data_IF_457783586552
#
_entry.id   IF_457783586552
#
_cell.length_a   1.000
_cell.length_b   1.000
_cell.length_c   1.000
_cell.angle_alpha   90.00
_cell.angle_beta   90.00
_cell.angle_gamma   90.00
#
_symmetry.space_group_name_H-M   'P 1'
#
loop_
_entity.id
_entity.type
_entity.pdbx_description
1 polymer ?
#
# COMPACT_ATOMS: atom_id res chain seq x y z
N UNK A 1 28.36 4.55 58.39
CA UNK A 1 29.43 4.82 57.68
C UNK A 1 28.87 5.06 56.50
N UNK A 2 27.51 5.79 56.09
CA UNK A 2 26.93 5.52 55.04
C UNK A 2 26.72 7.07 53.89
N UNK A 3 26.42 7.90 54.65
CA UNK A 3 25.78 8.99 53.88
C UNK A 3 27.14 10.06 53.41
N UNK A 4 28.47 9.55 53.51
CA UNK A 4 29.80 10.60 53.22
C UNK A 4 29.83 9.77 51.75
N UNK A 5 29.64 8.69 51.61
CA UNK A 5 29.74 7.85 50.42
C UNK A 5 28.71 8.11 49.23
N UNK A 6 27.88 8.10 49.69
CA UNK A 6 26.08 8.78 48.63
C UNK A 6 26.40 10.51 48.35
N UNK A 7 26.89 11.01 49.40
CA UNK A 7 27.36 12.61 48.56
C UNK A 7 28.43 12.55 47.84
N UNK A 8 29.01 11.97 48.11
CA UNK A 8 30.43 11.73 46.99
C UNK A 8 29.96 10.88 45.68
N UNK A 9 29.76 9.91 45.59
CA UNK A 9 28.59 9.51 44.24
C UNK A 9 27.85 10.71 43.60
N UNK A 10 26.99 11.60 44.77
CA UNK A 10 25.97 12.41 44.13
C UNK A 10 27.00 12.94 43.02
N UNK A 11 27.77 14.37 44.15
CA UNK A 11 28.88 14.91 43.66
C UNK A 11 29.70 14.30 41.75
N UNK A 12 30.22 13.15 41.92
CA UNK A 12 30.67 12.49 40.67
C UNK A 12 29.42 12.99 39.72
N UNK A 13 28.19 12.23 40.15
CA UNK A 13 27.14 12.29 39.03
C UNK A 13 26.84 13.33 38.87
N UNK A 14 26.53 14.67 39.37
CA UNK A 14 26.96 15.97 38.90
C UNK A 14 27.86 16.50 38.01
N UNK A 15 29.26 15.84 38.54
CA UNK A 15 30.41 16.58 37.50
C UNK A 15 29.91 15.75 35.70
N UNK A 16 29.59 14.51 36.24
CA UNK A 16 29.59 13.83 34.43
C UNK A 16 28.99 14.21 34.31
N UNK A 17 27.56 14.60 34.26
CA UNK A 17 26.05 15.35 33.65
C UNK A 17 26.65 16.33 33.25
N UNK A 18 27.54 16.97 33.60
CA UNK A 18 27.96 18.57 33.44
C UNK A 18 29.20 18.64 32.09
N UNK A 19 30.08 17.07 31.75
CA UNK A 19 30.95 17.29 31.26
C UNK A 19 30.02 16.23 30.00
N UNK A 20 28.90 15.81 30.28
CA UNK A 20 28.20 15.01 29.29
C UNK A 20 27.33 16.45 28.39
N UNK A 21 26.72 17.19 29.40
CA UNK A 21 26.57 18.68 28.72
C UNK A 21 27.44 19.44 27.96
N UNK A 22 28.70 19.39 28.20
CA UNK A 22 29.86 20.26 27.34
C UNK A 22 30.32 19.59 26.36
N UNK A 23 30.33 18.33 26.13
CA UNK A 23 30.57 17.50 24.87
C UNK A 23 29.61 17.57 24.08
N UNK A 24 28.07 17.59 24.66
CA UNK A 24 27.35 17.91 23.41
C UNK A 24 27.03 18.93 22.96
N UNK A 25 27.73 19.83 23.37
CA UNK A 25 27.44 21.28 23.06
C UNK A 25 29.01 21.38 22.51
N UNK A 26 29.85 20.93 22.64
CA UNK A 26 30.93 21.01 21.31
C UNK A 26 30.80 20.18 20.23
N UNK A 27 29.74 18.84 20.37
CA UNK A 27 29.43 17.99 19.44
C UNK A 27 28.45 18.88 18.63
N UNK A 28 27.87 19.45 18.36
CA UNK A 28 26.65 20.62 17.95
C UNK A 28 27.80 21.70 17.44
N UNK A 29 28.40 22.48 17.86
CA UNK A 29 29.10 23.34 17.42
C UNK A 29 30.29 22.64 16.26
N UNK A 30 30.88 21.88 16.24
CA UNK A 30 31.95 20.95 15.25
C UNK A 30 31.06 20.69 14.15
N UNK A 31 29.99 20.03 14.38
CA UNK A 31 28.76 19.63 12.71
C UNK A 31 28.31 20.78 12.45
N UNK A 32 28.17 21.97 12.99
CA UNK A 32 27.90 23.36 12.51
C UNK A 32 29.04 24.32 11.67
N UNK A 33 30.05 24.12 12.28
CA UNK A 33 31.35 24.18 11.66
C UNK A 33 31.63 23.43 10.43
N UNK A 34 31.35 22.21 10.94
CA UNK A 34 31.87 21.31 9.67
C UNK A 34 30.93 21.34 7.99
N UNK A 35 29.43 21.40 8.38
CA UNK A 35 28.56 21.87 7.43
C UNK A 35 28.86 22.77 6.93
N UNK A 36 29.38 24.19 7.78
CA UNK A 36 29.60 25.49 6.88
C UNK A 36 31.00 25.17 5.96
N UNK A 37 31.98 24.42 6.32
CA UNK A 37 32.78 24.36 5.39
C UNK A 37 33.01 23.85 4.35
N UNK A 38 31.54 22.53 4.62
CA UNK A 38 31.08 21.47 2.69
C UNK A 38 30.33 22.25 2.09
N UNK A 39 29.71 23.51 2.81
CA UNK A 39 29.25 24.89 1.59
C UNK A 39 29.97 25.25 1.41
N UNK A 40 31.29 25.79 1.98
CA UNK A 40 32.17 26.85 1.09
C UNK A 40 33.16 25.75 0.18
N UNK A 41 33.14 24.57 0.27
CA UNK A 41 33.76 23.56 -0.79
C UNK A 41 33.09 23.39 -1.84
N UNK A 42 31.73 23.09 -1.75
CA UNK A 42 31.02 23.36 -2.85
C UNK A 42 30.65 24.61 -3.41
N UNK A 43 30.68 25.79 -3.04
CA UNK A 43 30.91 27.00 -3.66
C UNK A 43 32.61 27.22 -4.27
N UNK A 44 33.11 26.66 -4.04
CA UNK A 44 34.33 27.01 -4.42
C UNK A 44 34.49 25.60 -5.61
N UNK A 45 34.08 24.90 -5.56
CA UNK A 45 34.06 23.41 -6.63
C UNK A 45 33.41 24.21 -7.91
N UNK A 46 32.25 25.00 -7.51
CA UNK A 46 31.38 25.44 -8.68
C UNK A 46 32.34 26.27 -9.10
N UNK A 47 32.96 27.20 -8.56
CA UNK A 47 33.45 28.39 -9.25
C UNK A 47 34.39 27.78 -9.77
N UNK A 48 35.06 26.90 -9.56
CA UNK A 48 36.73 26.56 -10.02
C UNK A 48 36.23 25.86 -11.43
N UNK A 49 35.03 25.85 -12.23
CA UNK A 49 34.77 24.73 -13.31
C UNK A 49 35.16 25.65 -14.63
N UNK A 50 35.93 24.80 -15.37
CA UNK A 50 36.28 26.05 -16.46
C UNK A 50 35.41 26.45 -17.46
N UNK A 51 35.92 27.59 -18.03
CA UNK A 51 35.02 28.08 -18.91
C UNK A 51 33.95 27.57 -20.06
N UNK A 52 34.80 26.64 -20.29
CA UNK A 52 34.28 25.23 -21.45
C UNK A 52 33.51 24.40 -21.02
N UNK A 53 33.00 24.30 -19.49
CA UNK A 53 32.25 23.67 -19.01
C UNK A 53 31.16 24.76 -18.64
N UNK A 54 30.90 25.60 -18.76
CA UNK A 54 30.00 26.94 -18.50
C UNK A 54 29.53 27.74 -19.47
N UNK A 55 29.89 27.42 -21.00
CA UNK A 55 29.13 27.42 -21.79
C UNK A 55 28.27 26.18 -22.38
N UNK A 56 28.94 24.71 -22.22
CA UNK A 56 28.15 23.57 -22.61
C UNK A 56 26.31 23.99 -21.38
N UNK A 57 26.61 24.79 -20.54
CA UNK A 57 25.17 24.93 -19.98
C UNK A 57 24.08 26.26 -20.82
N UNK A 58 24.61 27.13 -21.55
CA UNK A 58 24.15 28.03 -22.23
C UNK A 58 23.70 27.11 -23.46
N UNK A 59 24.30 26.32 -23.79
CA UNK A 59 23.39 25.53 -25.24
C UNK A 59 22.64 24.73 -24.52
N UNK A 60 23.04 23.35 -23.10
CA UNK A 60 21.72 23.03 -22.88
C UNK A 60 21.01 23.69 -22.31
N UNK A 61 21.16 25.14 -22.25
CA UNK A 61 19.52 25.65 -21.41
C UNK A 61 18.72 25.37 -22.54
N UNK A 62 19.32 26.33 -23.73
CA UNK A 62 17.67 26.89 -25.23
C UNK A 62 17.19 24.97 -25.58
N UNK A 63 17.50 23.74 -25.31
CA UNK A 63 17.41 22.60 -25.22
C UNK A 63 16.55 21.93 -24.21
N UNK A 64 16.67 22.46 -23.04
CA UNK A 64 16.10 22.20 -22.04
C UNK A 64 14.85 22.84 -21.30
N UNK A 65 14.64 24.16 -22.01
CA UNK A 65 13.90 24.94 -21.76
C UNK A 65 12.43 25.07 -21.38
N UNK A 66 11.92 23.47 -22.13
CA UNK A 66 10.56 23.15 -22.28
C UNK A 66 10.24 22.09 -21.36
N UNK A 67 11.10 21.88 -21.03
CA UNK A 67 10.49 20.64 -19.49
C UNK A 67 10.63 20.94 -17.74
N UNK A 68 11.31 21.90 -17.42
CA UNK A 68 11.63 22.32 -16.33
C UNK A 68 12.08 24.22 -15.85
N UNK A 69 10.62 24.67 -15.98
CA UNK A 69 10.57 25.46 -15.35
C UNK A 69 8.75 25.79 -14.80
N UNK A 70 8.99 25.15 -13.62
CA UNK A 70 8.22 26.05 -12.56
C UNK A 70 9.09 25.74 -11.18
N UNK A 71 9.73 26.50 -10.64
CA UNK A 71 10.48 27.00 -9.39
C UNK A 71 9.03 27.95 -8.46
N UNK A 72 8.05 26.97 -8.41
CA UNK A 72 7.55 27.14 -7.10
C UNK A 72 7.08 26.21 -6.08
N UNK A 73 7.51 25.05 -6.44
CA UNK A 73 7.16 23.49 -5.67
C UNK A 73 8.36 22.99 -4.61
N UNK A 74 8.82 23.93 -4.10
CA UNK A 74 9.79 23.44 -2.48
C UNK A 74 8.51 23.73 -1.39
N UNK A 75 7.67 24.32 -1.38
CA UNK A 75 6.79 24.78 -0.67
C UNK A 75 5.94 23.79 -0.04
N UNK A 76 5.23 22.42 -0.42
CA UNK A 76 4.43 21.87 -0.04
C UNK A 76 4.86 19.93 0.62
N UNK A 77 6.17 19.73 0.93
CA UNK A 77 6.29 18.71 1.55
C UNK A 77 5.80 18.00 2.48
N UNK A 78 4.45 17.45 2.57
CA UNK A 78 4.00 17.16 3.96
C UNK A 78 4.44 15.48 4.61
N UNK A 79 5.17 15.86 5.59
CA UNK A 79 5.81 14.65 6.27
C UNK A 79 4.80 13.76 6.64
N UNK A 80 4.35 12.61 6.19
CA UNK A 80 3.87 11.40 7.44
C UNK A 80 4.74 10.79 8.54
N UNK A 81 4.55 10.34 9.68
CA UNK A 81 5.11 9.67 10.54
C UNK A 81 4.74 8.41 10.40
N UNK A 82 4.60 7.00 10.21
CA UNK A 82 3.86 6.59 9.98
C UNK A 82 3.24 5.72 11.38
N UNK A 83 2.28 5.19 11.58
CA UNK A 83 1.75 5.57 13.35
C UNK A 83 2.21 4.04 13.56
N UNK A 84 2.34 2.65 12.54
CA UNK A 84 2.20 1.18 12.41
C UNK A 84 2.90 0.47 11.54
N UNK A 85 2.71 -0.71 11.47
CA UNK A 85 3.10 -1.66 9.75
C UNK A 85 1.97 -2.40 10.02
N UNK A 86 1.52 -2.60 8.87
CA UNK A 86 0.74 -3.68 8.59
C UNK A 86 1.66 -4.93 8.30
N UNK A 87 1.23 -6.48 8.78
CA UNK A 87 1.34 -7.49 9.29
C UNK A 87 0.38 -8.55 8.44
N UNK A 88 0.53 -9.16 7.10
CA UNK A 88 -0.41 -9.79 5.82
C UNK A 88 0.45 -11.20 6.03
N UNK A 89 -0.06 -12.10 4.83
CA UNK A 89 0.38 -13.46 4.21
C UNK A 89 1.06 -13.30 3.24
N UNK A 90 0.84 -11.63 2.52
CA UNK A 90 1.63 -11.29 1.15
C UNK A 90 3.00 -10.64 1.34
N UNK A 91 3.93 -11.38 0.95
CA UNK A 91 5.14 -10.73 0.89
C UNK A 91 5.80 -10.49 -0.22
N UNK A 92 4.78 -10.37 -1.06
CA UNK A 92 4.87 -9.62 -2.25
C UNK A 92 3.97 -8.98 -2.79
N UNK A 93 3.46 -8.29 -4.00
CA UNK A 93 2.36 -7.26 -4.48
C UNK A 93 1.62 -8.66 -5.57
N UNK A 94 2.54 -9.73 -5.78
CA UNK A 94 1.98 -10.82 -6.35
C UNK A 94 0.81 -11.43 -6.00
N UNK A 95 -0.06 -11.93 -6.48
CA UNK A 95 -2.05 -12.24 -5.50
C UNK A 95 -2.43 -11.30 -4.21
N UNK A 96 -1.87 -10.71 -3.99
CA UNK A 96 -2.64 -9.06 -3.66
C UNK A 96 -4.20 -8.79 -3.76
N UNK A 97 -4.85 -9.50 -3.16
CA UNK A 97 -6.23 -9.15 -3.83
C UNK A 97 -6.23 -7.63 -4.15
N UNK A 98 -7.09 -7.14 -5.27
CA UNK A 98 -7.06 -6.23 -5.52
C UNK A 98 -7.55 -4.90 -5.06
N UNK A 99 -8.75 -4.87 -4.05
CA UNK A 99 -9.37 -4.33 -3.22
C UNK A 99 -9.78 -5.33 -1.47
N UNK A 100 -9.90 -4.82 -0.44
CA UNK A 100 -9.70 -5.95 0.67
C UNK A 100 -11.26 -6.84 0.58
N UNK A 101 -12.44 -5.58 0.22
CA UNK A 101 -13.67 -6.47 -0.06
C UNK A 101 -13.82 -8.00 -0.45
N UNK A 102 -12.47 -8.23 -1.88
CA UNK A 102 -12.26 -9.37 -2.14
C UNK A 102 -11.94 -11.04 -1.87
N UNK A 103 -11.35 -10.80 0.22
CA UNK A 103 -10.17 -11.32 0.06
C UNK A 103 -11.18 -11.33 1.65
N UNK A 104 -12.49 -11.42 2.04
CA UNK A 104 -12.83 -11.04 3.33
C UNK A 104 -12.28 -12.06 4.59
N UNK A 105 -11.77 -13.34 4.62
CA UNK A 105 -11.52 -14.26 5.16
C UNK A 105 -9.92 -14.10 5.79
N UNK A 106 -9.21 -13.27 5.01
CA UNK A 106 -7.73 -13.16 5.45
C UNK A 106 -7.41 -12.29 6.48
N UNK A 107 -7.27 -12.80 7.93
CA UNK A 107 -6.83 -12.31 8.75
C UNK A 107 -5.33 -11.57 8.62
N UNK A 108 -5.69 -10.50 9.13
CA UNK A 108 -4.20 -9.37 9.00
C UNK A 108 -4.13 -8.60 10.95
N UNK A 109 -3.16 -7.94 10.91
CA UNK A 109 -2.76 -7.51 11.51
C UNK A 109 -2.04 -5.81 11.72
N UNK A 110 -1.99 -5.03 12.00
CA UNK A 110 -1.16 -3.75 12.33
C UNK A 110 -1.07 -3.62 13.49
N UNK A 111 0.48 -3.72 13.70
CA UNK A 111 1.20 -3.32 14.92
C UNK A 111 1.59 -2.06 15.18
N UNK A 112 1.13 -1.36 15.81
CA UNK A 112 1.45 0.39 16.22
C UNK A 112 2.99 0.21 17.04
N UNK A 113 3.09 1.64 16.52
CA UNK A 113 4.62 1.65 16.80
C UNK A 113 4.82 2.31 18.00
N UNK A 114 5.85 1.25 18.91
CA UNK A 114 6.07 2.24 20.49
C UNK A 114 6.39 3.32 19.96
N UNK A 115 7.42 3.61 19.27
CA UNK A 115 7.46 5.53 19.26
C UNK A 115 6.56 6.42 18.97
N UNK A 116 5.46 5.92 18.37
CA UNK A 116 4.44 6.82 18.18
C UNK A 116 3.53 7.35 19.68
N UNK A 117 3.39 6.67 20.25
CA UNK A 117 2.94 7.11 21.62
C UNK A 117 4.11 6.69 22.86
N UNK A 118 3.81 7.47 23.66
CA UNK A 118 4.69 6.53 25.18
C UNK A 118 3.29 5.45 25.76
N UNK A 119 2.30 5.42 25.62
CA UNK A 119 1.36 3.88 26.03
C UNK A 119 0.32 3.59 24.28
N UNK A 120 0.82 2.97 23.16
CA UNK A 120 0.24 3.27 21.89
C UNK A 120 -0.90 2.17 22.32
N UNK A 121 -1.03 1.18 23.52
CA UNK A 121 -3.09 1.07 23.30
C UNK A 121 -3.75 1.42 23.72
N UNK A 122 -3.54 2.83 24.48
CA UNK A 122 -4.37 3.92 24.87
C UNK A 122 -5.16 4.52 23.65
N UNK A 123 -4.42 4.22 22.43
CA UNK A 123 -4.27 5.18 21.40
C UNK A 123 -5.50 4.14 20.75
N UNK A 124 -5.60 3.01 20.90
CA UNK A 124 -6.81 2.12 20.01
C UNK A 124 -7.98 2.00 21.30
N UNK A 125 -8.27 2.50 22.24
CA UNK A 125 -9.22 2.15 23.42
C UNK A 125 -10.96 2.54 22.94
N UNK A 126 -11.53 1.90 23.22
CA UNK A 126 -12.92 1.95 22.43
C UNK A 126 -12.97 1.79 20.70
N UNK A 127 -11.84 1.07 20.42
CA UNK A 127 -12.33 1.13 19.01
C UNK A 127 -12.87 -0.25 18.54
N UNK A 128 -12.80 -1.55 19.42
CA UNK A 128 -13.72 -2.32 19.67
C UNK A 128 -15.00 -2.39 19.79
N UNK A 129 -15.39 -1.12 19.84
CA UNK A 129 -16.83 -0.90 20.01
C UNK A 129 -17.77 -0.77 18.36
N UNK A 130 -16.40 -0.82 17.02
CA UNK A 130 -16.92 -0.91 15.78
C UNK A 130 -16.77 -2.00 15.05
N UNK A 131 -17.58 -1.92 14.11
CA UNK A 131 -17.16 -3.40 13.36
C UNK A 131 -16.53 -3.34 12.38
N UNK A 132 -16.11 -2.24 11.93
CA UNK A 132 -15.07 -1.67 10.67
C UNK A 132 -14.60 -0.55 10.84
N UNK A 133 -13.42 -0.85 9.85
CA UNK A 133 -12.39 0.31 10.26
C UNK A 133 -11.96 0.38 8.58
N UNK A 134 -11.45 2.21 8.77
CA UNK A 134 -10.87 2.44 7.51
C UNK A 134 -9.49 2.90 7.72
N UNK A 135 -8.75 1.69 7.05
CA UNK A 135 -6.95 1.90 7.06
C UNK A 135 -6.67 3.41 6.09
N UNK A 136 -5.85 3.81 6.79
CA UNK A 136 -4.85 5.13 5.73
C UNK A 136 -3.57 4.68 5.48
N UNK A 137 -3.05 4.13 4.71
CA UNK A 137 -1.82 3.32 4.46
C UNK A 137 -0.81 3.82 3.37
N UNK A 138 0.39 3.31 3.26
CA UNK A 138 1.70 4.41 2.11
C UNK A 138 2.11 2.86 1.40
N UNK A 139 1.70 3.11 -0.30
CA UNK A 139 2.28 2.06 -1.08
C UNK A 139 3.60 2.17 -1.14
N UNK A 140 4.46 1.65 0.16
CA UNK A 140 5.71 2.15 0.25
C UNK A 140 6.42 1.15 -0.88
N UNK A 141 5.82 0.00 -1.57
CA UNK A 141 6.47 -0.61 -2.51
C UNK A 141 6.56 -0.34 -4.28
N UNK A 142 5.88 0.91 -4.09
CA UNK A 142 5.53 1.43 -5.18
C UNK A 142 6.61 2.61 -5.77
N UNK A 143 6.89 2.12 -7.17
CA UNK A 143 7.89 3.44 -7.86
C UNK A 143 7.59 4.61 -7.85
N UNK A 144 7.98 5.38 -7.35
CA UNK A 144 7.88 7.21 -7.75
C UNK A 144 7.30 7.54 -9.07
N UNK A 145 6.60 7.09 -10.05
CA UNK A 145 6.37 7.32 -11.40
C UNK A 145 5.08 7.40 -11.35
N UNK A 146 3.83 8.35 -11.02
CA UNK A 146 3.01 9.07 -11.01
C UNK A 146 2.59 9.39 -12.26
N UNK A 147 1.70 9.02 -13.76
CA UNK A 147 1.13 9.09 -14.74
C UNK A 147 -0.36 9.73 -14.63
N UNK A 148 -0.71 10.55 -15.38
CA UNK A 148 -1.67 11.07 -15.54
C UNK A 148 -2.96 10.64 -15.88
N UNK A 149 -2.84 9.48 -16.77
CA UNK A 149 -3.10 8.46 -16.97
C UNK A 149 -2.81 7.43 -16.61
N UNK A 150 -3.58 6.29 -16.41
CA UNK A 150 -3.33 4.53 -16.09
C UNK A 150 -4.29 3.54 -17.26
N UNK A 151 -4.05 2.36 -17.06
CA UNK A 151 -4.76 1.24 -18.15
C UNK A 151 -5.30 0.60 -16.62
N UNK A 152 -6.83 0.65 -15.70
CA UNK A 152 -7.10 -0.43 -14.54
C UNK A 152 -7.25 -1.74 -15.48
N UNK A 153 -6.66 -2.79 -14.64
CA UNK A 153 -7.25 -3.90 -15.24
C UNK A 153 -8.58 -4.18 -16.21
N UNK A 154 -9.62 -4.06 -15.37
CA UNK A 154 -11.06 -3.97 -15.65
C UNK A 154 -11.61 -3.19 -17.12
N UNK A 155 -10.69 -2.28 -17.46
CA UNK A 155 -10.85 -1.58 -18.63
C UNK A 155 -10.77 -2.12 -19.92
N UNK A 156 -10.21 -3.39 -20.14
CA UNK A 156 -9.67 -4.03 -21.32
C UNK A 156 -8.59 -3.44 -21.84
N UNK A 157 -7.55 -2.55 -21.37
CA UNK A 157 -6.94 -1.56 -21.98
C UNK A 157 -6.72 -0.65 -22.08
N UNK A 158 -8.00 0.23 -22.42
CA UNK A 158 -8.09 1.71 -21.83
C UNK A 158 -7.68 2.33 -20.78
N UNK A 159 -7.21 3.43 -21.12
CA UNK A 159 -6.50 4.34 -20.46
C UNK A 159 -7.36 5.54 -19.90
N UNK A 160 -7.58 5.38 -18.31
CA UNK A 160 -8.49 6.99 -17.72
C UNK A 160 -7.87 7.61 -17.01
N UNK A 161 -7.71 8.66 -16.71
CA UNK A 161 -7.34 9.90 -15.54
C UNK A 161 -7.63 9.15 -14.04
N UNK A 162 -5.93 9.11 -13.49
CA UNK A 162 -5.39 8.27 -12.35
C UNK A 162 -6.31 8.36 -11.37
N UNK A 163 -7.30 10.02 -10.96
CA UNK A 163 -7.82 10.31 -10.18
C UNK A 163 -9.65 9.34 -10.07
N UNK A 164 -9.67 8.97 -11.37
CA UNK A 164 -11.08 8.94 -11.40
C UNK A 164 -10.90 6.85 -11.02
N UNK A 165 -9.51 6.36 -10.75
CA UNK A 165 -9.12 5.03 -10.38
C UNK A 165 -8.75 4.81 -8.83
N UNK A 166 -8.89 3.70 -8.65
CA UNK A 166 -7.98 3.35 -7.43
C UNK A 166 -6.57 2.90 -7.66
N UNK A 167 -5.87 3.40 -8.61
CA UNK A 167 -4.15 2.84 -9.03
C UNK A 167 -3.54 3.15 -8.13
N UNK A 168 -2.62 2.31 -7.13
CA UNK A 168 -1.45 3.14 -6.33
C UNK A 168 -0.46 4.17 -7.07
N UNK A 169 -0.20 3.54 -8.44
CA UNK A 169 0.87 4.63 -9.18
C UNK A 169 0.14 6.13 -8.97
N UNK A 170 -0.24 6.61 -7.98
CA UNK A 170 -0.51 8.46 -7.51
C UNK A 170 0.66 9.22 -6.85
N UNK A 171 0.46 10.66 -7.32
CA UNK A 171 1.04 11.62 -6.75
C UNK A 171 1.46 11.77 -5.28
N UNK A 172 0.16 11.34 -4.51
CA UNK A 172 0.37 11.02 -3.33
C UNK A 172 -0.09 9.43 -3.10
N UNK A 173 0.89 8.96 -3.07
CA UNK A 173 0.67 6.92 -3.14
C UNK A 173 0.10 6.41 -1.60
N UNK A 174 -0.96 7.07 -1.52
CA UNK A 174 -1.94 6.65 0.15
C UNK A 174 -3.14 5.82 -0.60
N UNK A 175 -2.84 4.89 0.09
CA UNK A 175 -4.30 3.86 -0.35
C UNK A 175 -5.27 4.02 1.03
N UNK A 176 -5.99 3.63 0.90
CA UNK A 176 -7.70 3.75 1.21
C UNK A 176 -8.60 2.11 1.66
N UNK A 177 -8.62 1.78 3.10
CA UNK A 177 -9.60 -0.05 2.36
C UNK A 177 -10.34 0.06 3.74
N UNK A 178 -11.23 -0.26 3.51
CA UNK A 178 -12.41 -0.99 4.28
C UNK A 178 -12.25 -2.16 5.06
N UNK A 179 -12.32 -2.34 6.18
CA UNK A 179 -11.68 -4.04 6.75
C UNK A 179 -12.88 -4.21 7.55
N UNK A 180 -13.17 -5.21 8.17
CA UNK A 180 -13.96 -5.92 9.23
C UNK A 180 -13.24 -5.93 10.34
N UNK A 181 -13.08 -5.00 11.56
CA UNK A 181 -12.39 -5.40 12.82
C UNK A 181 -12.50 -6.60 13.30
N UNK A 182 -11.57 -7.60 13.57
CA UNK A 182 -11.86 -8.76 13.73
C UNK A 182 -11.49 -8.71 15.62
N UNK A 183 -10.25 -8.08 16.23
CA UNK A 183 -10.01 -7.67 17.04
C UNK A 183 -8.94 -6.67 18.22
N UNK A 184 -9.08 -6.50 19.36
CA UNK A 184 -8.10 -5.52 19.58
C UNK A 184 -7.40 -6.08 20.66
N UNK A 185 -5.78 -6.21 20.78
CA UNK A 185 -5.19 -6.48 21.73
C UNK A 185 -3.92 -5.44 22.10
N UNK A 186 -3.51 -5.19 23.02
CA UNK A 186 -2.67 -4.47 23.47
C UNK A 186 -2.67 -3.22 22.27
N UNK A 187 -1.50 -3.07 21.52
CA UNK A 187 -0.84 -2.28 20.99
C UNK A 187 -1.09 -2.86 19.36
N UNK A 188 -2.28 -3.33 19.20
CA UNK A 188 -2.36 -4.41 18.09
C UNK A 188 -3.71 -4.63 17.35
N UNK A 189 -4.28 -4.56 16.34
CA UNK A 189 -5.42 -4.13 15.76
C UNK A 189 -5.55 -5.43 14.62
N UNK A 190 -6.31 -6.34 14.96
CA UNK A 190 -6.54 -7.83 14.27
C UNK A 190 -7.66 -7.34 12.94
N UNK A 191 -7.45 -7.68 11.83
CA UNK A 191 -8.73 -7.12 10.83
C UNK A 191 -8.48 -8.23 9.90
N UNK A 192 -10.07 -8.07 9.13
CA UNK A 192 -10.11 -9.40 8.22
C UNK A 192 -10.33 -8.41 7.05
N UNK A 193 -10.20 -8.78 5.72
CA UNK A 193 -10.17 -8.38 4.76
C UNK A 193 -8.95 -7.47 4.31
N UNK A 194 -7.92 -7.64 3.30
CA UNK A 194 -6.57 -7.02 3.14
C UNK A 194 -6.15 -6.64 1.66
N UNK A 195 -5.92 -6.12 1.39
CA UNK A 195 -5.36 -5.69 -0.16
C UNK A 195 -3.95 -4.92 0.24
N UNK A 196 -3.47 -5.44 1.02
CA UNK A 196 -1.80 -4.55 1.59
C UNK A 196 -0.78 -6.07 1.80
N UNK A 197 0.28 -5.23 1.17
CA UNK A 197 1.22 -5.79 1.14
C UNK A 197 2.30 -6.34 2.59
N UNK A 198 2.55 -7.12 2.96
CA UNK A 198 3.49 -7.32 4.23
C UNK A 198 4.57 -6.06 4.39
N UNK A 199 4.18 -5.34 5.89
CA UNK A 199 5.40 -4.58 5.93
C UNK A 199 4.69 -2.75 5.27
N UNK A 200 3.46 -2.88 4.54
CA UNK A 200 2.63 -1.47 4.21
C UNK A 200 2.76 -0.87 5.89
N UNK A 201 3.40 0.68 5.50
CA UNK A 201 3.50 1.36 6.65
C UNK A 201 1.64 2.33 6.78
N UNK A 202 1.32 1.72 8.00
CA UNK A 202 -0.25 2.47 8.47
C UNK A 202 0.37 4.17 8.75
N UNK A 203 -0.68 5.03 8.23
CA UNK A 203 -0.54 6.72 8.42
C UNK A 203 -1.73 6.94 9.31
N UNK A 204 -2.92 6.36 9.21
CA UNK A 204 -4.11 6.65 9.89
C UNK A 204 -5.54 5.10 10.32
N UNK A 205 -6.12 4.98 11.14
CA UNK A 205 -7.11 4.30 11.54
C UNK A 205 -8.64 4.97 11.94
N UNK A 206 -9.60 5.39 11.26
CA UNK A 206 -10.63 5.82 11.56
C UNK A 206 -11.55 4.39 11.83
N UNK A 207 -12.46 4.51 12.38
CA UNK A 207 -13.97 3.64 12.78
C UNK A 207 -14.49 4.03 11.78
N UNK A 208 -15.66 3.23 10.47
CA UNK A 208 -16.39 3.31 9.47
C UNK A 208 -17.59 3.52 10.75
N UNK A 209 -18.58 4.96 9.88
CA UNK A 209 -19.77 5.01 10.77
C UNK A 209 -20.68 4.89 9.20
N UNK A 210 -21.62 4.10 9.22
CA UNK A 210 -22.35 4.54 7.74
C UNK A 210 -23.38 5.61 7.63
N UNK A 211 -23.57 6.60 8.78
CA UNK A 211 -24.69 8.01 8.71
C UNK A 211 -23.16 8.72 7.97
N UNK A 212 -22.47 8.56 7.84
CA UNK A 212 -21.03 9.27 7.67
C UNK A 212 -20.09 9.54 6.11
N UNK A 213 -20.24 7.98 6.44
CA UNK A 213 -19.08 7.24 4.82
C UNK A 213 -20.33 6.89 3.97
N UNK A 214 -21.99 6.56 4.72
CA UNK A 214 -22.35 5.85 2.71
C UNK A 214 -23.29 7.58 2.76
N UNK A 215 -23.24 8.31 1.39
CA UNK A 215 -23.97 9.00 0.76
C UNK A 215 -25.04 9.32 0.78
N UNK A 216 -25.52 10.05 1.69
CA UNK A 216 -27.09 10.37 1.90
C UNK A 216 -27.96 9.79 0.92
N UNK A 217 -27.40 10.45 -0.45
CA UNK A 217 -28.61 10.06 -1.89
C UNK A 217 -27.97 9.29 -2.74
N UNK A 218 -28.17 8.15 -2.57
CA UNK A 218 -27.77 6.55 -3.47
C UNK A 218 -28.77 6.76 -4.19
N UNK A 219 -29.35 7.09 -4.94
CA UNK A 219 -30.39 6.62 -5.68
C UNK A 219 -30.06 5.17 -7.08
N UNK A 220 -29.80 3.85 -6.19
CA UNK A 220 -29.76 3.22 -6.89
C UNK A 220 -30.12 2.78 -8.63
N UNK A 221 -30.95 3.60 -9.02
CA UNK A 221 -31.76 3.64 -10.08
C UNK A 221 -30.74 3.89 -11.42
N UNK A 222 -30.17 4.94 -10.99
CA UNK A 222 -28.97 5.37 -11.77
C UNK A 222 -27.69 4.66 -12.03
N UNK A 223 -27.28 4.16 -11.26
CA UNK A 223 -26.11 3.19 -11.00
C UNK A 223 -26.50 2.24 -12.40
N UNK A 224 -27.24 1.98 -12.79
CA UNK A 224 -27.67 0.95 -13.78
C UNK A 224 -27.34 1.28 -15.42
N UNK A 225 -27.78 2.87 -15.40
CA UNK A 225 -28.23 2.81 -17.07
C UNK A 225 -27.61 4.11 -17.44
N UNK A 226 -26.41 3.87 -18.33
CA UNK A 226 -26.33 4.98 -19.48
C UNK A 226 -24.45 4.94 -19.50
N UNK A 227 -24.12 3.58 -20.80
CA UNK A 227 -22.52 3.98 -21.48
C UNK A 227 -23.53 3.49 -22.67
N UNK A 228 -24.34 3.83 -23.31
CA UNK A 228 -24.64 3.91 -24.75
C UNK A 228 -23.31 4.53 -25.39
N UNK A 229 -22.57 3.87 -26.23
CA UNK A 229 -21.99 3.96 -27.10
C UNK A 229 -22.21 5.27 -28.00
N UNK A 230 -20.76 6.16 -28.64
CA UNK A 230 -21.03 7.13 -29.45
C UNK A 230 -20.81 6.72 -31.04
N UNK A 231 -22.09 6.23 -31.47
CA UNK A 231 -22.45 5.30 -32.56
C UNK A 231 -23.47 5.94 -33.13
N UNK A 232 -23.59 6.85 -33.91
CA UNK A 232 -24.19 7.72 -34.00
C UNK A 232 -25.69 6.41 -35.19
N UNK A 233 -26.82 6.94 -34.03
CA UNK A 233 -28.04 7.06 -35.15
C UNK A 233 -29.37 7.72 -34.36
N UNK A 234 -29.66 8.71 -34.71
CA UNK A 234 -30.94 9.62 -34.64
C UNK A 234 -32.41 8.09 -34.72
N UNK A 235 -33.31 7.85 -33.67
CA UNK A 235 -33.86 7.59 -33.50
C UNK A 235 -35.45 8.72 -32.49
N UNK A 236 -36.30 9.14 -33.34
CA UNK A 236 -37.23 9.58 -33.22
C UNK A 236 -38.38 9.55 -31.97
N UNK A 237 -38.82 10.24 -31.04
CA UNK A 237 -40.09 10.65 -30.44
C UNK A 237 -40.60 8.86 -29.13
N UNK A 238 -40.58 9.20 -28.64
CA UNK A 238 -42.07 8.97 -27.39
C UNK A 238 -42.42 9.92 -26.14
N UNK A 239 -42.96 10.99 -26.49
CA UNK A 239 -43.83 11.94 -25.33
C UNK A 239 -44.51 11.04 -24.51
N UNK A 240 -44.69 10.41 -23.46
CA UNK A 240 -46.11 10.98 -22.22
C UNK A 240 -45.68 11.34 -20.74
N UNK A 241 -45.94 12.62 -20.92
CA UNK A 241 -46.25 13.28 -18.96
C UNK A 241 -46.81 12.64 -18.07
N UNK A 242 -46.15 12.89 -17.17
CA UNK A 242 -46.48 13.25 -16.08
C UNK A 242 -46.11 14.11 -15.26
N UNK A 243 -45.96 15.81 -15.33
CA UNK A 243 -45.42 16.64 -13.58
C UNK A 243 -44.37 17.38 -12.68
N UNK A 244 -43.73 17.69 -13.47
CA UNK A 244 -43.36 19.16 -12.32
C UNK A 244 -42.85 18.89 -11.21
N UNK A 245 -41.50 19.03 -10.86
CA UNK A 245 -41.22 19.89 -9.66
C UNK A 245 -39.81 20.09 -9.80
N UNK A 246 -39.44 21.53 -10.15
CA UNK A 246 -38.10 21.94 -10.42
C UNK A 246 -36.94 21.69 -9.66
N UNK A 247 -36.26 20.93 -10.20
CA UNK A 247 -34.43 20.28 -9.68
C UNK A 247 -34.06 20.04 -10.31
N UNK A 248 -32.97 20.55 -10.77
CA UNK A 248 -31.59 20.06 -11.88
C UNK A 248 -31.37 18.44 -11.73
N UNK A 249 -31.55 18.00 -12.37
CA UNK A 249 -30.47 16.60 -12.18
C UNK A 249 -28.93 17.03 -11.78
N UNK A 250 -28.57 16.67 -10.73
CA UNK A 250 -27.13 16.58 -10.04
C UNK A 250 -26.75 15.63 -11.31
N UNK A 251 -25.47 16.10 -11.39
CA UNK A 251 -24.44 14.82 -12.38
C UNK A 251 -24.46 14.03 -11.68
N UNK A 252 -25.05 12.75 -12.36
CA UNK A 252 -25.24 11.55 -11.67
C UNK A 252 -23.29 10.99 -11.83
N UNK A 253 -22.98 10.51 -10.13
CA UNK A 253 -22.10 9.37 -10.24
C UNK A 253 -21.86 8.08 -10.63
N UNK A 254 -22.14 8.04 -12.04
CA UNK A 254 -21.98 6.25 -12.39
C UNK A 254 -20.82 5.87 -11.88
N UNK A 255 -21.38 4.57 -11.51
CA UNK A 255 -20.12 3.30 -11.29
C UNK A 255 -20.15 2.57 -12.04
N UNK A 256 -19.24 2.68 -13.12
CA UNK A 256 -19.00 1.97 -14.49
C UNK A 256 -19.24 0.64 -14.11
N UNK A 257 -19.92 -0.16 -15.18
CA UNK A 257 -19.90 -1.74 -14.85
C UNK A 257 -19.20 -2.34 -14.85
N UNK A 258 -17.50 -2.14 -15.05
CA UNK A 258 -16.67 -2.83 -14.69
C UNK A 258 -16.33 -3.02 -13.51
N UNK A 259 -17.02 -1.89 -12.58
CA UNK A 259 -16.72 -2.55 -10.84
C UNK A 259 -17.49 -3.30 -10.49
N UNK A 260 -18.95 -3.09 -11.04
CA UNK A 260 -19.74 -4.45 -10.39
C UNK A 260 -19.86 -6.06 -11.28
N UNK A 261 -19.05 -6.38 -12.20
CA UNK A 261 -18.54 -7.44 -12.85
C UNK A 261 -17.49 -8.11 -11.94
N UNK A 262 -18.06 -8.98 -10.95
CA UNK A 262 -17.04 -9.65 -10.03
C UNK A 262 -17.46 -11.27 -10.76
N UNK A 263 -15.99 -11.62 -11.79
CA UNK A 263 -16.30 -13.52 -12.34
C UNK A 263 -15.85 -13.49 -10.36
N UNK A 264 -16.61 -14.67 -10.23
CA UNK A 264 -15.88 -15.81 -8.82
C UNK A 264 -15.53 -17.04 -9.65
N UNK A 265 -15.06 -17.64 -9.33
CA UNK A 265 -13.98 -18.64 -10.28
C UNK A 265 -14.06 -19.72 -9.62
N UNK A 266 -14.26 -21.02 -9.91
CA UNK A 266 -14.43 -22.32 -8.94
C UNK A 266 -13.28 -22.67 -8.74
N UNK A 267 -12.82 -23.08 -7.30
CA UNK A 267 -11.75 -23.40 -7.09
C UNK A 267 -11.86 -24.95 -6.12
N UNK A 268 -10.56 -25.57 -7.05
CA UNK A 268 -10.72 -27.10 -6.66
C UNK A 268 -8.96 -27.79 -6.65
N UNK A 269 -8.99 -28.62 -5.75
CA UNK A 269 -7.65 -29.52 -4.92
C UNK A 269 -7.57 -30.44 -5.83
N UNK A 270 -6.18 -30.88 -6.31
CA UNK A 270 -6.15 -32.30 -6.55
C UNK A 270 -5.81 -32.76 -5.35
N UNK A 271 -5.91 -34.13 -5.28
CA UNK A 271 -5.64 -35.00 -4.03
C UNK A 271 -3.87 -34.73 -3.59
N UNK A 272 -2.94 -34.40 -4.27
CA UNK A 272 -1.59 -34.15 -4.26
C UNK A 272 -1.38 -32.79 -3.17
N UNK A 273 -2.73 -31.65 -3.84
CA UNK A 273 -2.12 -30.20 -2.74
C UNK A 273 -3.16 -30.66 -1.79
N UNK A 274 -4.33 -31.42 -1.62
CA UNK A 274 -4.79 -31.65 -0.35
C UNK A 274 -4.37 -32.58 0.58
N UNK A 275 -3.31 -33.07 0.12
CA UNK A 275 -2.20 -34.08 1.30
C UNK A 275 -1.70 -32.91 1.85
N UNK A 276 -0.59 -32.08 0.79
CA UNK A 276 -0.08 -31.44 1.22
C UNK A 276 -0.82 -30.09 1.95
N UNK A 277 -1.67 -29.49 2.32
CA UNK A 277 -2.17 -28.77 3.09
C UNK A 277 -2.54 -29.35 4.08
N UNK A 278 -2.74 -30.62 4.33
CA UNK A 278 -2.99 -31.27 5.52
C UNK A 278 -1.73 -31.64 6.41
N UNK A 279 -0.67 -31.46 5.54
CA UNK A 279 0.47 -31.78 6.32
C UNK A 279 1.10 -30.47 6.76
N UNK A 280 0.98 -29.60 5.84
CA UNK A 280 1.37 -27.98 6.26
C UNK A 280 0.68 -27.51 7.39
N UNK A 281 -0.88 -28.21 7.86
CA UNK A 281 -1.69 -27.21 8.52
C UNK A 281 -2.50 -26.21 7.90
N UNK A 282 -2.45 -26.23 6.63
CA UNK A 282 -2.80 -24.44 5.90
C UNK A 282 -4.30 -24.54 5.46
N UNK A 283 -4.79 -23.62 6.53
CA UNK A 283 -6.58 -23.34 5.92
C UNK A 283 -6.82 -23.38 4.57
N UNK A 284 -7.39 -24.29 4.06
CA UNK A 284 -8.02 -24.36 2.33
C UNK A 284 -8.30 -22.82 2.55
N UNK A 285 -9.25 -22.15 3.14
CA UNK A 285 -10.29 -21.18 2.97
C UNK A 285 -9.03 -20.07 2.57
N UNK A 286 -7.79 -19.56 3.17
CA UNK A 286 -7.10 -18.56 3.04
C UNK A 286 -6.23 -18.61 0.95
N UNK A 287 -6.76 -19.16 0.59
CA UNK A 287 -6.16 -19.83 -0.95
C UNK A 287 -7.61 -19.66 -1.53
N UNK A 288 -8.81 -20.02 -1.30
CA UNK A 288 -9.80 -20.34 -1.69
C UNK A 288 -10.11 -19.04 -2.13
N UNK A 289 -9.84 -18.06 -0.90
CA UNK A 289 -10.14 -16.42 -0.94
C UNK A 289 -9.52 -15.76 -2.36
N UNK A 290 -7.94 -15.83 -1.95
CA UNK A 290 -7.27 -15.64 -3.09
C UNK A 290 -7.41 -15.81 -4.43
N UNK A 291 -8.01 -16.76 -4.78
CA UNK A 291 -7.97 -17.82 -5.84
C UNK A 291 -9.45 -16.89 -6.73
N UNK A 292 -11.03 -17.03 -5.85
CA UNK A 292 -12.09 -16.64 -5.81
C UNK A 292 -12.12 -15.63 -6.91
N UNK A 293 -10.92 -14.60 -6.22
CA UNK A 293 -10.63 -13.34 -6.75
C UNK A 293 -10.12 -12.96 -8.22
N UNK A 294 -9.76 -13.97 -8.49
CA UNK A 294 -8.50 -14.27 -9.25
C UNK A 294 -6.98 -13.25 -9.52
N UNK A 295 -6.38 -14.04 -9.30
CA UNK A 295 -4.99 -12.65 -8.97
C UNK A 295 -4.32 -12.45 -9.88
N UNK A 296 -4.67 -12.69 -11.32
CA UNK A 296 -4.04 -12.39 -12.22
C UNK A 296 -4.04 -11.17 -12.48
N UNK A 297 -3.41 -10.98 -13.45
CA UNK A 297 -3.20 -9.50 -13.93
C UNK A 297 -4.26 -9.78 -15.56
N UNK A 298 -4.55 -8.67 -15.88
CA UNK A 298 -5.38 -8.46 -17.16
C UNK A 298 -4.73 -8.87 -18.32
N UNK A 299 -3.10 -8.33 -18.38
CA UNK A 299 -2.54 -8.72 -19.54
C UNK A 299 -2.24 -10.63 -19.55
N UNK A 300 -2.41 -11.11 -17.86
CA UNK A 300 -2.03 -12.67 -18.04
C UNK A 300 -3.09 -13.52 -18.57
N UNK A 301 -4.94 -13.33 -18.38
CA UNK A 301 -5.88 -13.62 -18.63
C UNK A 301 -5.85 -13.49 -20.22
N UNK A 302 -5.54 -12.04 -20.77
CA UNK A 302 -5.92 -11.84 -22.29
C UNK A 302 -4.54 -13.23 -23.58
N UNK A 303 -3.63 -12.76 -23.12
CA UNK A 303 -2.13 -13.12 -23.25
C UNK A 303 -2.29 -14.96 -23.32
N UNK A 304 -2.81 -15.47 -22.24
CA UNK A 304 -1.93 -17.29 -21.93
C UNK A 304 -3.63 -17.70 -21.19
N UNK A 305 -4.36 -18.16 -22.17
CA UNK A 305 -6.27 -18.64 -21.55
C UNK A 305 -5.98 -20.13 -20.35
N UNK A 306 -4.92 -20.48 -20.65
CA UNK A 306 -4.57 -22.05 -20.18
C UNK A 306 -3.31 -21.62 -19.08
N UNK A 307 -2.61 -21.27 -17.84
CA UNK A 307 -1.68 -21.04 -17.90
C UNK A 307 -1.20 -21.37 -16.04
N UNK A 308 -0.56 -22.23 -15.94
CA UNK A 308 0.18 -22.38 -14.76
C UNK A 308 0.65 -20.92 -13.81
N UNK A 309 -0.09 -20.47 -12.49
CA UNK A 309 0.54 -19.56 -11.85
C UNK A 309 0.61 -20.15 -10.63
N UNK A 310 1.74 -19.68 -10.30
CA UNK A 310 2.69 -19.72 -9.26
C UNK A 310 2.56 -18.31 -7.99
N UNK A 311 2.49 -18.48 -6.85
CA UNK A 311 2.15 -17.26 -6.06
C UNK A 311 2.86 -17.64 -4.43
N UNK A 312 3.26 -16.56 -3.28
CA UNK A 312 3.28 -16.76 -2.36
C UNK A 312 2.44 -16.38 -1.06
N UNK A 313 2.38 -17.02 -0.24
CA UNK A 313 1.35 -16.81 0.74
C UNK A 313 1.77 -17.33 2.16
N UNK A 314 1.98 -16.42 2.68
CA UNK A 314 3.50 -16.96 3.83
C UNK A 314 4.89 -17.07 3.79
N UNK A 315 4.66 -18.08 3.95
CA UNK A 315 5.86 -19.26 4.03
C UNK A 315 5.82 -20.18 3.20
N UNK A 316 4.56 -20.13 2.29
CA UNK A 316 4.31 -20.99 1.59
C UNK A 316 3.99 -20.47 -0.21
N UNK A 317 4.40 -21.72 -1.14
CA UNK A 317 4.26 -21.36 -2.75
C UNK A 317 3.37 -22.30 -2.81
N UNK A 318 2.21 -21.45 -3.57
CA UNK A 318 0.72 -22.15 -4.25
C UNK A 318 0.91 -22.09 -6.03
N UNK A 319 1.26 -23.47 -6.44
CA UNK A 319 0.75 -23.78 -7.79
C UNK A 319 -0.53 -23.76 -8.37
N UNK A 320 -1.18 -23.05 -8.74
CA UNK A 320 -2.54 -23.58 -9.71
C UNK A 320 -2.32 -23.62 -11.16
N UNK A 321 -3.60 -23.81 -11.99
CA UNK A 321 -3.92 -24.03 -13.09
C UNK A 321 -4.98 -23.67 -13.12
N UNK A 322 -5.26 -22.19 -14.20
CA UNK A 322 -6.59 -21.90 -14.69
C UNK A 322 -7.17 -22.05 -15.92
N UNK A 323 -8.41 -22.52 -15.88
CA UNK A 323 -9.26 -23.30 -17.07
C UNK A 323 -9.75 -21.97 -16.99
N UNK A 324 -9.84 -20.83 -18.39
CA UNK A 324 -11.04 -19.79 -18.89
C UNK A 324 -12.30 -19.94 -19.14
N UNK A 325 -12.13 -21.67 -20.02
CA UNK A 325 -13.04 -22.56 -20.31
C UNK A 325 -14.38 -22.21 -19.87
N UNK A 326 -13.73 -23.40 -18.40
CA UNK A 326 -14.45 -24.06 -17.84
C UNK A 326 -14.47 -22.83 -16.22
N UNK A 327 -13.89 -21.40 -16.58
CA UNK A 327 -13.92 -20.69 -14.78
C UNK A 327 -13.56 -21.29 -13.57
N UNK A 328 -12.57 -22.34 -14.10
CA UNK A 328 -12.20 -23.20 -13.20
C UNK A 328 -10.69 -22.79 -12.78
N UNK A 329 -10.27 -22.64 -11.33
CA UNK A 329 -8.83 -23.13 -11.08
C UNK A 329 -8.80 -24.41 -10.42
N UNK A 330 -7.68 -24.92 -10.45
CA UNK A 330 -7.12 -26.24 -10.02
C UNK A 330 -5.74 -25.83 -9.18
N UNK A 331 -5.74 -25.88 -7.94
CA UNK A 331 -4.50 -25.57 -7.14
C UNK A 331 -3.57 -27.67 -7.27
N UNK A 332 -2.34 -27.22 -7.82
CA UNK A 332 -2.00 -28.09 -8.08
C UNK A 332 -1.03 -28.91 -7.11
N UNK A 333 -0.80 -27.91 -6.38
CA UNK A 333 0.68 -28.11 -5.96
C UNK A 333 1.17 -27.26 -4.39
N UNK A 334 1.12 -27.18 -3.61
CA UNK A 334 1.80 -26.07 -2.26
C UNK A 334 2.75 -26.97 -1.52
N UNK A 335 3.57 -25.69 -1.35
CA UNK A 335 5.22 -26.03 -0.99
C UNK A 335 5.50 -25.27 0.13
N UNK A 336 6.53 -25.37 0.95
CA UNK A 336 7.33 -24.47 1.89
C UNK A 336 8.12 -23.65 0.47
N UNK A 337 8.50 -22.08 1.22
CA UNK A 337 9.56 -21.77 0.66
C UNK A 337 10.99 -21.89 0.93
N UNK A 338 11.32 -22.54 0.36
CA UNK A 338 12.89 -22.85 0.51
C UNK A 338 13.73 -21.86 0.46
N UNK A 339 14.17 -21.18 1.67
CA UNK A 339 15.20 -19.63 1.58
C UNK A 339 16.67 -20.76 1.58
N UNK A 340 17.09 -20.71 0.52
CA UNK A 340 18.42 -21.09 0.67
C UNK A 340 19.76 -20.53 1.45
N UNK A 341 19.25 -19.06 1.64
CA UNK A 341 20.14 -18.07 3.05
C UNK A 341 20.40 -18.71 3.80
N UNK A 342 19.87 -19.95 4.51
CA UNK A 342 19.93 -20.60 5.50
C UNK A 342 21.14 -21.82 5.88
N UNK A 343 21.24 -22.07 4.69
CA UNK A 343 22.24 -23.52 4.72
C UNK A 343 23.72 -23.51 4.66
N UNK A 344 24.26 -21.87 4.30
CA UNK A 344 25.61 -21.35 4.77
C UNK A 344 26.11 -21.08 5.73
N UNK A 345 25.55 -21.58 7.09
CA UNK A 345 25.90 -21.03 8.36
C UNK A 345 26.46 -22.21 8.96
N UNK A 346 26.35 -23.56 8.99
CA UNK A 346 26.75 -24.38 9.68
C UNK A 346 27.78 -25.29 8.90
N UNK A 347 29.17 -24.95 8.70
CA UNK A 347 29.79 -25.27 8.30
C UNK A 347 31.31 -24.70 8.62
N UNK A 348 31.59 -23.71 10.15
CA UNK A 348 32.65 -23.75 10.43
C UNK A 348 33.21 -23.80 11.95
N UNK A 349 32.87 -25.20 12.07
CA UNK A 349 33.56 -25.82 13.59
C UNK A 349 34.29 -27.16 13.21
N UNK A 350 34.68 -27.62 12.73
CA UNK A 350 35.63 -28.30 12.66
C UNK A 350 36.91 -28.08 11.61
N UNK A 351 38.06 -27.93 11.75
CA UNK A 351 39.23 -28.54 11.85
C UNK A 351 40.22 -27.61 12.41
N UNK A 352 41.29 -28.11 13.19
CA UNK A 352 42.71 -27.77 13.48
C UNK A 352 42.50 -27.21 14.70
#
# INVERSE_FOLDING_TARGET
MCDSEIEFLKAQLATARSEIKNLRQQLSNLQHMHTKEIQNVMKILNDYRCDGCREKQQQNGQRQEMEGATNEDDADVCTFKPIGVIKTVFNEKRAVPRQASLATALLSRIDISPKTFNNPGHSLDGLENFSHLWIIYYFHRNPNHAKAKVAPPRLGGERVGVFSTRSPHRPCPIGLSLVQLDRVEDSKVYFLGTDMVDGTPVLDIKPYIPQYDVPVNLKEAEFLNSREAPDGEETTLLDRNSTTSNGQPLPNVSVPNWVLNSSSLNVMFNANAESQLEELQIEKNSIVDVLKADPRSVYLRTKYGSQIYTFQLGDHTVTCKFDDQNTTVTVLQVRDVVNFQEMDGECSSSNE
#
